data_IF_531390493543
#
_entry.id   IF_531390493543
#
_cell.length_a   1.000
_cell.length_b   1.000
_cell.length_c   1.000
_cell.angle_alpha   90.00
_cell.angle_beta   90.00
_cell.angle_gamma   90.00
#
_symmetry.space_group_name_H-M   'P 1'
#
loop_
_entity.id
_entity.type
_entity.pdbx_description
1 polymer ?
#
# COMPACT_ATOMS: atom_id res chain seq x y z
N UNK A 1 7.77 0.74 -11.77
CA UNK A 1 6.48 0.97 -11.34
C UNK A 1 7.12 1.51 -9.73
N UNK A 2 5.81 2.49 -8.90
CA UNK A 2 6.37 2.69 -8.03
C UNK A 2 5.07 2.95 -7.40
N UNK A 3 4.88 2.45 -6.08
CA UNK A 3 3.40 2.77 -5.48
C UNK A 3 3.29 4.14 -5.28
N UNK A 4 2.30 5.18 -5.72
CA UNK A 4 2.11 6.34 -5.09
C UNK A 4 1.58 6.53 -3.85
N UNK A 5 2.08 7.64 -3.37
CA UNK A 5 1.35 8.14 -2.39
C UNK A 5 -0.09 8.14 -2.02
N UNK A 6 -0.87 8.14 -3.08
CA UNK A 6 -2.19 8.01 -3.32
C UNK A 6 -2.73 6.20 -2.42
N UNK A 7 -2.07 5.75 -2.87
CA UNK A 7 -2.20 4.26 -2.91
C UNK A 7 -1.83 3.83 -1.58
N UNK A 8 -0.65 4.33 -1.38
CA UNK A 8 -0.06 4.04 -0.11
C UNK A 8 -1.71 4.47 1.30
N UNK A 9 -1.87 5.90 0.78
CA UNK A 9 -3.13 6.29 1.74
C UNK A 9 -4.16 5.66 1.37
N UNK A 10 -4.40 4.68 0.58
CA UNK A 10 -5.59 4.25 0.54
C UNK A 10 -5.57 2.46 1.04
N UNK A 11 -4.51 2.08 1.03
CA UNK A 11 -3.90 1.21 1.82
C UNK A 11 -4.31 1.11 3.26
N UNK A 12 -4.11 2.43 3.98
CA UNK A 12 -4.02 2.71 5.35
C UNK A 12 -5.92 3.43 5.61
N UNK A 13 -6.31 3.55 4.88
CA UNK A 13 -7.27 3.98 4.97
C UNK A 13 -8.34 2.63 4.84
N UNK A 14 -8.37 1.53 4.14
CA UNK A 14 -9.64 0.66 3.48
C UNK A 14 -8.49 -0.43 4.85
N UNK A 15 -7.44 -0.35 5.44
CA UNK A 15 -7.36 -1.29 6.68
C UNK A 15 -7.85 -0.79 8.04
N UNK A 16 -7.94 0.27 7.93
CA UNK A 16 -8.39 1.19 9.16
C UNK A 16 -9.88 0.67 9.18
N UNK A 17 -11.11 1.22 7.95
CA UNK A 17 -12.12 0.86 8.07
C UNK A 17 -12.21 -0.72 8.29
N UNK A 18 -11.77 -1.82 7.57
CA UNK A 18 -11.54 -2.53 8.24
C UNK A 18 -11.40 -3.55 9.27
N UNK A 19 -10.77 -2.45 10.36
CA UNK A 19 -10.69 -2.52 11.77
C UNK A 19 -11.85 -2.38 11.90
N UNK A 20 -12.81 -1.50 11.80
CA UNK A 20 -14.12 -0.83 12.41
C UNK A 20 -15.34 -2.04 11.63
N UNK A 21 -15.21 -2.80 11.07
CA UNK A 21 -16.20 -4.01 11.03
C UNK A 21 -17.84 -3.62 11.29
N UNK A 22 -18.67 -3.10 10.69
CA UNK A 22 -20.01 -2.46 10.54
C UNK A 22 -19.96 -0.93 11.10
N UNK A 23 -19.21 -0.58 11.34
CA UNK A 23 -19.36 1.05 12.31
C UNK A 23 -18.80 2.00 11.01
N UNK A 24 -19.93 3.05 10.88
CA UNK A 24 -19.32 4.08 9.89
C UNK A 24 -18.58 5.37 10.14
N UNK A 25 -17.53 5.22 9.85
CA UNK A 25 -16.41 6.73 10.25
C UNK A 25 -16.26 7.77 9.40
N UNK A 26 -16.61 8.88 10.14
CA UNK A 26 -16.30 9.82 9.50
C UNK A 26 -14.59 10.70 8.83
N UNK A 27 -14.89 11.18 8.18
CA UNK A 27 -13.30 11.38 6.82
C UNK A 27 -12.56 12.67 8.05
N UNK A 28 -13.02 13.05 8.58
CA UNK A 28 -11.90 13.94 9.72
C UNK A 28 -11.43 13.02 10.68
N UNK A 29 -12.17 11.90 11.22
CA UNK A 29 -11.09 10.86 11.83
C UNK A 29 -10.49 9.52 11.17
N UNK A 30 -11.26 9.75 9.90
CA UNK A 30 -10.26 8.72 9.26
C UNK A 30 -8.93 9.42 8.60
N UNK A 31 -8.96 11.02 8.38
CA UNK A 31 -7.74 11.87 8.31
C UNK A 31 -7.02 12.00 9.73
N UNK A 32 -7.73 12.05 10.43
CA UNK A 32 -6.51 12.62 11.97
C UNK A 32 -5.76 10.83 12.39
N UNK A 33 -6.79 9.81 12.32
CA UNK A 33 -6.24 8.55 12.79
C UNK A 33 -5.04 8.27 12.29
N UNK A 34 -5.15 8.19 11.07
CA UNK A 34 -4.27 7.88 9.64
C UNK A 34 -3.62 8.80 9.33
N UNK A 35 -3.33 10.04 10.26
CA UNK A 35 -2.24 11.24 9.83
C UNK A 35 -2.47 11.36 7.56
N UNK A 36 -3.29 11.21 7.52
CA UNK A 36 -2.99 11.76 6.00
C UNK A 36 -4.07 13.32 6.19
N UNK A 37 -3.96 14.15 5.42
CA UNK A 37 -4.55 15.43 4.91
C UNK A 37 -6.01 15.31 4.49
N UNK A 38 -7.12 15.72 5.15
CA UNK A 38 -8.31 15.51 5.10
C UNK A 38 -8.88 15.75 3.52
N UNK A 39 -8.27 16.43 2.62
CA UNK A 39 -8.44 16.49 1.41
C UNK A 39 -8.11 15.51 0.25
N UNK A 40 -6.89 15.21 0.90
CA UNK A 40 -6.46 13.66 0.09
C UNK A 40 -7.36 12.16 0.66
N UNK A 41 -7.51 12.40 1.95
CA UNK A 41 -8.54 11.43 2.44
C UNK A 41 -10.19 11.23 1.38
N UNK A 42 -10.94 12.40 0.97
CA UNK A 42 -11.98 12.48 0.44
C UNK A 42 -12.13 12.59 -1.10
N UNK A 43 -10.68 12.91 -1.15
CA UNK A 43 -10.34 11.97 -2.65
C UNK A 43 -10.39 10.87 -3.06
N UNK A 44 -9.80 10.00 -2.06
CA UNK A 44 -8.97 8.76 -1.81
C UNK A 44 -10.52 7.83 -1.69
N UNK A 45 -10.97 8.53 -0.77
CA UNK A 45 -12.41 8.05 -0.17
C UNK A 45 -13.95 7.84 -1.48
N UNK A 46 -13.39 9.18 -2.48
CA UNK A 46 -14.16 8.94 -3.29
C UNK A 46 -13.96 8.02 -4.54
N UNK A 47 -12.37 7.78 -4.78
CA UNK A 47 -12.42 6.88 -5.88
C UNK A 47 -12.67 5.66 -5.60
N UNK A 48 -12.48 5.18 -3.86
CA UNK A 48 -12.43 4.05 -3.76
C UNK A 48 -14.40 3.86 -3.26
N UNK A 49 -15.02 4.55 -3.22
CA UNK A 49 -16.57 4.63 -3.54
C UNK A 49 -16.74 4.29 -4.72
N UNK A 50 -16.04 5.01 -5.84
CA UNK A 50 -16.49 4.45 -7.72
C UNK A 50 -16.14 3.37 -7.53
N UNK A 51 -15.30 2.68 -7.25
CA UNK A 51 -14.84 1.36 -7.28
C UNK A 51 -15.52 -0.12 -6.44
N UNK A 52 -16.10 1.13 -6.07
CA UNK A 52 -17.42 -0.30 -4.94
C UNK A 52 -16.79 -1.01 -3.77
N UNK A 53 -15.88 -0.27 -3.26
CA UNK A 53 -14.66 -0.54 -2.14
C UNK A 53 -15.31 -0.17 -0.90
N UNK A 54 -15.66 1.11 -0.78
CA UNK A 54 -16.27 1.90 0.34
C UNK A 54 -17.60 2.38 -0.36
N UNK A 55 -18.85 2.58 0.94
CA UNK A 55 -20.01 3.45 0.53
C UNK A 55 -19.69 4.46 1.88
N UNK A 56 -20.51 5.09 1.43
CA UNK A 56 -20.86 6.75 2.45
C UNK A 56 -22.41 6.63 3.06
N UNK A 57 -22.17 6.94 4.17
CA UNK A 57 -23.70 7.39 4.62
C UNK A 57 -24.14 8.52 4.67
N UNK A 58 -25.22 9.34 4.43
CA UNK A 58 -25.33 10.76 4.75
C UNK A 58 -26.01 10.71 6.26
N UNK A 59 -25.81 12.16 6.54
CA UNK A 59 -26.47 12.31 7.92
C UNK A 59 -25.20 13.25 8.53
N UNK A 60 -26.07 13.45 10.17
CA UNK A 60 -25.72 13.78 11.08
C UNK A 60 -24.07 12.66 11.46
N UNK A 61 -24.95 11.44 11.52
CA UNK A 61 -24.47 10.50 11.86
C UNK A 61 -23.81 9.51 11.10
N UNK A 62 -23.24 10.80 9.58
CA UNK A 62 -23.03 10.12 8.40
C UNK A 62 -20.96 9.87 8.18
N UNK A 63 -20.75 9.24 7.39
CA UNK A 63 -18.90 8.34 7.44
C UNK A 63 -18.95 7.41 6.13
N UNK A 64 -18.06 6.77 6.22
CA UNK A 64 -17.35 5.56 5.24
C UNK A 64 -17.30 4.94 6.13
N UNK A 65 -17.61 3.42 5.51
CA UNK A 65 -17.40 2.34 5.89
C UNK A 65 -17.32 1.29 4.39
N UNK A 66 -16.63 -0.24 4.64
CA UNK A 66 -16.15 -0.44 3.84
C UNK A 66 -17.29 -1.94 3.41
N UNK A 67 -17.74 -1.63 1.94
CA UNK A 67 -18.90 -2.30 1.63
C UNK A 67 -18.43 -4.47 1.71
N UNK A 68 -17.00 -4.49 1.12
CA UNK A 68 -16.40 -5.53 0.98
C UNK A 68 -15.85 -6.01 1.95
N UNK A 69 -16.48 -7.75 1.95
CA UNK A 69 -15.22 -8.64 3.16
C UNK A 69 -13.98 -8.46 3.32
N UNK A 70 -13.02 -7.47 4.12
CA UNK A 70 -11.53 -7.95 4.34
C UNK A 70 -10.63 -9.18 3.49
N UNK A 71 -11.51 -9.81 3.95
CA UNK A 71 -10.88 -11.50 3.06
C UNK A 71 -11.28 -11.50 1.96
N UNK A 72 -11.68 -10.72 0.96
CA UNK A 72 -12.59 -10.97 -0.29
C UNK A 72 -11.72 -9.60 -0.98
N UNK A 73 -11.12 -8.65 -0.32
CA UNK A 73 -10.66 -7.49 -1.45
C UNK A 73 -8.87 -7.56 -1.04
N UNK A 74 -8.31 -7.51 -2.01
CA UNK A 74 -6.94 -7.78 -2.13
C UNK A 74 -6.09 -6.44 -2.23
N UNK A 75 -4.90 -6.29 -2.31
CA UNK A 75 -4.38 -5.14 -2.80
C UNK A 75 -4.17 -4.71 -3.99
N UNK A 76 -4.29 -5.81 -4.92
CA UNK A 76 -4.04 -4.94 -6.29
C UNK A 76 -5.67 -4.25 -6.59
N UNK A 77 -7.02 -4.77 -6.01
CA UNK A 77 -7.74 -3.96 -5.93
C UNK A 77 -8.26 -2.74 -5.71
N UNK A 78 -7.43 -2.74 -4.27
CA UNK A 78 -7.10 -1.15 -4.25
C UNK A 78 -6.52 -0.02 -5.49
N UNK A 79 -5.20 -0.87 -5.69
CA UNK A 79 -4.28 -0.31 -6.19
C UNK A 79 -4.52 0.09 -7.58
N UNK A 80 -5.49 -0.84 -8.42
CA UNK A 80 -6.19 -0.68 -9.62
C UNK A 80 -7.39 0.48 -9.65
N UNK A 81 -8.13 0.61 -8.37
CA UNK A 81 -9.17 1.64 -7.92
C UNK A 81 -8.56 3.34 -7.19
N UNK A 82 -7.48 3.41 -7.00
CA UNK A 82 -6.63 4.45 -7.31
C UNK A 82 -5.74 5.00 -8.63
N UNK A 83 -4.90 3.95 -8.79
CA UNK A 83 -3.82 4.29 -10.20
C UNK A 83 -4.26 3.88 -11.42
N UNK A 84 -5.49 2.66 -11.37
CA UNK A 84 -5.57 2.15 -12.71
C UNK A 84 -4.49 0.61 -12.31
N UNK A 85 -4.49 0.23 -14.07
CA UNK A 85 -3.99 -1.16 -13.75
C UNK A 85 -2.52 -1.08 -13.83
N UNK A 86 -1.71 -2.21 -12.76
CA UNK A 86 -0.24 -2.02 -12.68
C UNK A 86 0.49 -2.24 -13.93
N UNK A 87 1.14 -1.27 -14.84
CA UNK A 87 1.94 -0.90 -16.22
C UNK A 87 3.60 -0.93 -15.73
N UNK A 88 4.63 -1.88 -15.94
CA UNK A 88 5.79 -1.39 -15.44
C UNK A 88 6.47 -1.17 -16.56
N UNK A 89 6.68 -0.67 -17.85
CA UNK A 89 6.49 -0.80 -19.01
C UNK A 89 5.46 -0.40 -20.14
N UNK A 90 5.85 0.66 -20.95
CA UNK A 90 4.72 1.51 -21.93
C UNK A 90 4.54 0.13 -22.71
N UNK A 91 5.22 -0.56 -22.87
CA UNK A 91 5.07 -1.91 -24.38
C UNK A 91 4.06 -2.73 -23.60
N UNK A 92 3.57 -2.79 -22.11
CA UNK A 92 2.61 -3.35 -21.78
C UNK A 92 0.99 -3.21 -21.89
N UNK A 93 1.19 -1.77 -22.51
CA UNK A 93 -0.37 -1.07 -22.71
C UNK A 93 -1.42 -1.67 -23.34
N UNK A 94 -2.47 -1.86 -23.50
CA UNK A 94 -3.18 -2.38 -24.26
C UNK A 94 -3.49 -1.15 -25.31
N UNK A 95 -3.08 -1.23 -26.22
CA UNK A 95 -3.55 -0.27 -27.62
C UNK A 95 -2.76 0.34 -27.67
N UNK A 96 -1.65 0.72 -27.42
CA UNK A 96 -0.17 1.51 -27.27
C UNK A 96 0.45 1.20 -28.51
N UNK A 97 0.81 2.41 -29.67
CA UNK A 97 2.17 2.07 -30.95
C UNK A 97 3.01 2.39 -29.94
N UNK A 98 3.69 1.97 -28.72
CA UNK A 98 4.52 2.83 -27.96
C UNK A 98 5.95 1.80 -28.14
N UNK A 99 6.23 0.74 -28.76
CA UNK A 99 7.69 0.58 -29.24
C UNK A 99 7.76 1.16 -30.50
N UNK A 100 8.99 1.80 -31.09
CA UNK A 100 9.65 2.40 -31.11
C UNK A 100 10.24 1.64 -32.32
N UNK A 101 10.51 0.20 -32.17
CA UNK A 101 11.29 -0.94 -32.93
C UNK A 101 10.22 -1.65 -33.45
N UNK A 102 9.08 -2.42 -32.67
CA UNK A 102 7.99 -3.32 -33.02
C UNK A 102 7.06 -2.50 -33.06
N UNK A 103 6.46 -2.35 -34.27
CA UNK A 103 5.12 -1.51 -34.88
C UNK A 103 3.70 -2.85 -34.68
N UNK A 104 4.12 -3.87 -35.09
CA UNK A 104 2.99 -4.75 -34.86
C UNK A 104 3.00 -5.90 -33.82
N UNK A 105 1.89 -6.23 -33.43
CA UNK A 105 1.56 -7.27 -31.90
C UNK A 105 2.97 -8.28 -32.07
N UNK A 106 2.85 -9.13 -33.34
CA UNK A 106 4.10 -10.06 -33.58
C UNK A 106 4.89 -9.66 -33.46
N UNK A 107 5.52 -8.85 -33.93
CA UNK A 107 6.69 -8.15 -33.21
C UNK A 107 6.44 -8.08 -31.69
N UNK A 108 5.74 -7.67 -31.28
CA UNK A 108 5.79 -7.31 -29.90
C UNK A 108 6.00 -9.01 -28.49
N UNK A 109 5.28 -9.40 -29.40
CA UNK A 109 5.43 -10.94 -29.02
C UNK A 109 6.46 -11.41 -29.10
N UNK A 110 6.88 -11.13 -30.03
CA UNK A 110 8.77 -12.03 -30.29
C UNK A 110 9.48 -11.14 -29.65
N UNK A 111 9.19 -9.90 -29.08
CA UNK A 111 10.76 -9.21 -28.08
C UNK A 111 10.69 -9.86 -27.07
N UNK A 112 12.03 -10.65 -26.88
CA UNK A 112 12.04 -10.78 -25.23
C UNK A 112 12.22 -10.13 -23.98
N UNK A 113 12.54 -9.25 -24.35
CA UNK A 113 11.85 -7.77 -23.15
C UNK A 113 10.14 -7.31 -22.95
N UNK A 114 9.97 -7.39 -23.73
CA UNK A 114 8.22 -7.94 -23.77
C UNK A 114 8.02 -9.00 -22.99
N UNK A 115 8.34 -10.35 -23.62
CA UNK A 115 8.27 -11.65 -22.95
C UNK A 115 8.30 -11.57 -21.52
N UNK A 116 9.76 -10.86 -20.77
CA UNK A 116 9.97 -11.40 -19.54
C UNK A 116 9.55 -10.31 -19.13
N UNK A 117 9.64 -8.49 -19.44
CA UNK A 117 7.96 -7.82 -18.59
C UNK A 117 6.98 -8.04 -18.31
N UNK A 118 6.83 -8.75 -19.25
CA UNK A 118 4.91 -9.57 -19.03
C UNK A 118 4.77 -10.04 -17.93
N UNK A 119 5.81 -11.48 -18.31
CA UNK A 119 6.12 -12.22 -17.08
C UNK A 119 6.48 -11.61 -15.12
N UNK A 120 7.48 -10.48 -15.29
CA UNK A 120 7.53 -9.85 -14.43
C UNK A 120 6.23 -9.04 -13.90
N UNK A 121 5.53 -8.77 -14.65
CA UNK A 121 3.99 -7.85 -14.11
C UNK A 121 3.16 -8.41 -13.61
N UNK A 122 3.07 -10.20 -14.56
CA UNK A 122 2.15 -10.67 -13.86
C UNK A 122 2.10 -11.49 -12.62
N UNK A 123 3.92 -11.69 -12.34
CA UNK A 123 3.89 -11.88 -10.98
C UNK A 123 4.22 -11.13 -9.91
N UNK A 124 4.48 -9.89 -10.37
CA UNK A 124 3.83 -8.85 -9.17
C UNK A 124 2.34 -8.62 -8.72
N UNK A 125 1.37 -8.61 -10.39
CA UNK A 125 -0.17 -9.00 -9.69
C UNK A 125 -0.81 -9.83 -8.98
N UNK A 126 0.11 -10.88 -9.66
CA UNK A 126 -0.34 -11.93 -8.86
C UNK A 126 -0.17 -12.15 -6.92
N UNK A 127 1.22 -11.53 -7.00
CA UNK A 127 0.98 -11.31 -5.21
C UNK A 127 0.47 -10.39 -4.80
N UNK A 128 0.30 -9.58 -5.23
CA UNK A 128 -1.04 -8.09 -4.23
C UNK A 128 -2.54 -8.91 -4.57
N UNK A 129 -2.85 -9.57 -5.42
CA UNK A 129 -4.10 -10.38 -5.54
C UNK A 129 -4.05 -11.35 -4.82
N UNK A 130 -3.27 -12.08 -3.92
CA UNK A 130 -2.68 -13.46 -3.05
C UNK A 130 -2.40 -12.51 -2.01
N UNK A 131 -2.45 -11.31 -1.81
CA UNK A 131 -2.39 -10.70 -0.28
C UNK A 131 -4.11 -9.89 -0.02
N UNK A 132 -4.17 -10.00 1.18
CA UNK A 132 -6.10 -9.80 1.39
C UNK A 132 -5.72 -8.82 2.30
N UNK A 133 -6.53 -7.70 2.54
CA UNK A 133 -6.62 -6.44 3.26
C UNK A 133 -7.21 -7.45 4.76
N UNK A 134 -7.17 -8.41 5.20
CA UNK A 134 -7.76 -9.17 6.48
C UNK A 134 -6.12 -8.80 7.03
N UNK A 135 -4.93 -9.77 6.41
CA UNK A 135 -3.19 -9.59 6.29
C UNK A 135 -3.18 -8.33 7.61
N UNK A 136 -3.93 -7.41 7.17
CA UNK A 136 -3.63 -5.80 7.74
C UNK A 136 -4.36 -5.38 8.56
N UNK A 137 -5.47 -5.88 8.74
CA UNK A 137 -6.99 -5.76 9.65
C UNK A 137 -7.02 -6.09 11.01
N UNK A 138 -5.82 -6.98 11.50
CA UNK A 138 -5.72 -8.14 13.04
C UNK A 138 -4.77 -7.03 13.15
N UNK A 139 -3.99 -6.22 13.23
CA UNK A 139 -2.59 -5.82 13.62
C UNK A 139 -3.24 -3.93 14.48
N UNK A 140 -3.53 -3.81 15.64
CA UNK A 140 -3.44 -2.62 16.56
C UNK A 140 -2.24 -2.70 16.89
N UNK A 141 -1.53 -3.25 16.69
CA UNK A 141 0.40 -3.21 16.43
C UNK A 141 0.73 -2.83 16.11
N UNK A 142 0.36 -2.66 14.53
CA UNK A 142 0.87 -1.41 13.09
C UNK A 142 0.98 -0.34 13.97
N UNK A 143 -0.15 0.28 14.12
CA UNK A 143 -0.54 1.31 14.53
C UNK A 143 0.82 2.33 15.73
N UNK A 144 1.12 1.45 16.79
CA UNK A 144 2.37 1.63 17.40
C UNK A 144 3.56 1.80 16.98
N UNK A 145 3.84 0.66 16.08
CA UNK A 145 5.29 0.73 15.96
C UNK A 145 5.39 1.77 14.71
N UNK A 146 4.55 2.13 14.02
CA UNK A 146 4.92 2.97 12.68
C UNK A 146 4.57 3.95 13.35
N UNK A 147 4.15 4.57 14.02
CA UNK A 147 3.55 5.76 14.83
C UNK A 147 5.00 6.22 15.11
N UNK A 148 5.64 5.31 16.15
CA UNK A 148 6.81 5.16 16.49
C UNK A 148 8.08 5.45 15.64
N UNK A 149 8.29 4.43 14.98
CA UNK A 149 9.40 4.74 13.86
C UNK A 149 8.75 5.58 12.43
N UNK A 150 8.13 6.30 11.91
CA UNK A 150 7.88 7.51 11.61
C UNK A 150 8.19 8.81 12.36
N UNK A 151 8.07 8.98 13.76
CA UNK A 151 8.17 9.95 14.59
C UNK A 151 9.73 10.18 14.52
N UNK A 152 10.49 8.82 15.20
CA UNK A 152 11.84 9.08 15.01
C UNK A 152 12.74 9.42 14.03
N UNK A 153 12.15 8.61 12.79
CA UNK A 153 12.85 8.97 11.54
C UNK A 153 12.37 10.50 10.92
N UNK A 154 11.39 10.83 11.59
CA UNK A 154 11.16 12.72 10.96
C UNK A 154 11.83 13.74 12.25
N UNK A 155 12.22 13.06 13.20
CA UNK A 155 13.62 13.65 14.04
C UNK A 155 14.66 13.63 13.71
N UNK A 156 15.06 11.93 12.67
CA UNK A 156 16.09 12.07 12.12
C UNK A 156 16.37 12.98 10.84
N UNK A 157 15.37 13.20 9.90
CA UNK A 157 15.20 13.98 8.84
C UNK A 157 15.90 15.19 9.04
N UNK A 158 15.08 15.99 10.76
CA UNK A 158 15.63 17.03 11.07
C UNK A 158 16.82 17.86 11.53
N UNK A 159 17.50 16.57 11.96
CA UNK A 159 19.10 17.12 12.54
C UNK A 159 19.88 17.47 10.74
N UNK A 160 20.88 18.49 11.19
CA UNK A 160 21.95 18.75 10.49
C UNK A 160 22.98 17.91 10.41
N UNK A 161 23.70 17.71 8.92
CA UNK A 161 24.43 17.02 8.34
C UNK A 161 25.71 16.56 9.46
N UNK A 162 26.18 17.57 10.99
CA UNK A 162 27.51 17.28 11.05
C UNK A 162 27.32 16.66 12.55
N UNK A 163 26.06 15.56 12.61
CA UNK A 163 26.67 14.68 13.40
C UNK A 163 26.21 13.22 13.62
N UNK A 164 27.56 13.06 12.21
CA UNK A 164 27.64 11.01 11.61
C UNK A 164 28.84 10.43 12.29
N UNK A 165 29.32 11.30 13.41
CA UNK A 165 30.99 10.44 13.63
C UNK A 165 30.83 9.49 14.82
N UNK A 166 29.57 9.71 15.66
CA UNK A 166 29.36 8.75 16.94
C UNK A 166 28.68 7.72 17.14
N UNK A 167 27.89 7.08 15.83
CA UNK A 167 27.09 5.72 15.74
C UNK A 167 27.49 4.92 15.62
N UNK A 168 28.79 4.44 15.92
CA UNK A 168 29.18 3.17 15.96
C UNK A 168 28.53 2.22 17.17
N UNK A 169 28.00 2.74 18.03
CA UNK A 169 27.29 2.09 18.92
C UNK A 169 26.32 1.71 18.77
N UNK A 170 25.18 2.33 18.52
CA UNK A 170 24.11 2.18 18.20
C UNK A 170 23.77 1.11 17.07
N UNK A 171 24.38 0.77 16.63
CA UNK A 171 24.07 -0.08 14.80
C UNK A 171 24.67 -1.30 15.60
N UNK A 172 25.40 -1.92 16.76
CA UNK A 172 25.45 -3.14 17.16
C UNK A 172 24.36 -3.74 17.99
N UNK A 173 23.17 -2.36 18.57
CA UNK A 173 22.35 -2.92 19.31
C UNK A 173 21.24 -3.16 18.75
N UNK A 174 20.85 -2.37 17.43
CA UNK A 174 19.69 -2.55 16.51
C UNK A 174 19.67 -3.94 16.12
N UNK A 175 20.75 -4.62 15.36
CA UNK A 175 21.23 -5.86 14.69
C UNK A 175 20.71 -7.07 16.07
N UNK A 176 21.22 -7.08 16.98
CA UNK A 176 20.59 -8.02 18.29
C UNK A 176 19.25 -7.86 18.67
N UNK A 177 18.76 -6.97 18.45
CA UNK A 177 17.14 -7.21 18.69
C UNK A 177 16.90 -7.49 16.98
N UNK A 178 17.25 -7.68 16.18
CA UNK A 178 16.29 -8.11 14.59
C UNK A 178 16.97 -9.64 14.75
N UNK A 179 17.63 -10.15 15.45
CA UNK A 179 18.03 -11.55 15.53
C UNK A 179 17.15 -12.19 16.12
N UNK A 180 16.99 -11.46 17.37
CA UNK A 180 15.86 -11.93 18.59
C UNK A 180 14.81 -12.22 18.26
N UNK A 181 13.63 -11.40 17.01
CA UNK A 181 12.58 -11.29 16.30
C UNK A 181 12.72 -12.04 15.45
N UNK A 182 13.60 -12.31 14.65
CA UNK A 182 14.23 -13.70 13.41
C UNK A 182 13.68 -14.98 14.54
N UNK A 183 14.29 -15.20 15.72
CA UNK A 183 14.06 -16.67 16.00
C UNK A 183 12.84 -16.40 16.86
N UNK A 184 11.75 -16.00 17.38
CA UNK A 184 10.60 -16.07 17.95
C UNK A 184 9.44 -16.45 16.53
N UNK A 185 10.05 -15.93 15.27
CA UNK A 185 8.80 -15.91 14.18
C UNK A 185 9.13 -17.16 13.42
N UNK A 186 9.86 -17.85 13.60
CA UNK A 186 10.67 -19.48 12.93
C UNK A 186 10.30 -20.75 13.74
N UNK A 187 10.18 -20.48 15.37
CA UNK A 187 9.73 -21.13 16.10
C UNK A 187 8.13 -21.15 16.47
N UNK A 188 7.36 -21.13 15.94
CA UNK A 188 6.02 -21.62 15.99
C UNK A 188 5.14 -21.95 14.55
N UNK A 189 6.10 -22.27 13.81
CA UNK A 189 5.70 -23.50 12.54
C UNK A 189 6.56 -24.37 12.65
N UNK A 190 6.07 -25.70 13.81
CA UNK A 190 6.06 -26.79 13.58
C UNK A 190 5.11 -27.61 14.32
#
# INVERSE_FOLDING_TARGET
MRITQEVDYAFRICSYLATKEGEVVSAPEIAETQAIPERFTLRILRKLNLAGITDAKRGAYGGYYLVRDKYDLNLYEIIEAIDGPIQINRCLRSGDEYCSKNNTQKEREMCKFHQKLSYIQGSIINMFKQTTLAEFAKTSHWQKVNNKFYREALIWWKMPLFYFDHLSACRRKCLQDSDLIATKVIGNYN
#
